data_IF_062800374695
#
_entry.id   IF_062800374695
#
_cell.length_a   1.000
_cell.length_b   1.000
_cell.length_c   1.000
_cell.angle_alpha   90.00
_cell.angle_beta   90.00
_cell.angle_gamma   90.00
#
_symmetry.space_group_name_H-M   'P 1'
#
loop_
_entity.id
_entity.type
_entity.pdbx_description
1 polymer ?
#
# COMPACT_ATOMS: atom_id res chain seq x y z
N UNK A 1 71.09 -13.29 13.77
CA UNK A 1 69.87 -12.27 13.08
C UNK A 1 70.04 -11.15 13.39
N UNK A 2 70.48 -10.33 12.72
CA UNK A 2 70.57 -8.79 12.95
C UNK A 2 69.44 -7.86 13.50
N UNK A 3 69.43 -7.39 14.65
CA UNK A 3 67.83 -6.56 14.89
C UNK A 3 67.26 -5.87 13.79
N UNK A 4 68.08 -5.24 13.30
CA UNK A 4 67.53 -4.82 12.14
C UNK A 4 66.68 -5.39 10.69
N UNK A 5 66.59 -6.87 10.37
CA UNK A 5 66.01 -7.60 9.59
C UNK A 5 64.78 -7.89 10.34
N UNK A 6 64.46 -8.61 11.37
CA UNK A 6 63.45 -8.47 12.50
C UNK A 6 62.74 -7.18 12.16
N UNK A 7 63.01 -6.23 12.18
CA UNK A 7 62.83 -4.70 12.66
C UNK A 7 61.68 -4.47 10.86
N UNK A 8 62.33 -4.96 10.00
CA UNK A 8 62.06 -4.74 8.59
C UNK A 8 60.81 -5.90 8.10
N UNK A 9 61.16 -6.93 8.79
CA UNK A 9 60.01 -8.13 8.44
C UNK A 9 58.68 -8.09 8.94
N UNK A 10 58.97 -7.07 10.19
CA UNK A 10 57.63 -7.13 11.04
C UNK A 10 56.71 -5.39 10.83
N UNK A 11 57.61 -4.72 10.60
CA UNK A 11 57.28 -3.49 9.33
C UNK A 11 56.06 -4.11 8.10
N UNK A 12 56.93 -5.05 7.36
CA UNK A 12 56.36 -5.09 6.63
C UNK A 12 55.28 -5.94 6.06
N UNK A 13 55.50 -7.02 7.11
CA UNK A 13 54.27 -7.85 7.66
C UNK A 13 53.16 -6.81 8.14
N UNK A 14 53.21 -6.07 8.80
CA UNK A 14 52.28 -5.07 9.26
C UNK A 14 51.85 -4.20 7.85
N UNK A 15 52.45 -3.68 7.31
CA UNK A 15 52.26 -3.30 6.02
C UNK A 15 51.39 -3.58 5.25
N UNK A 16 51.43 -5.37 4.80
CA UNK A 16 50.69 -6.06 3.95
C UNK A 16 49.87 -6.79 4.80
N UNK A 17 49.46 -6.48 6.05
CA UNK A 17 48.43 -6.90 6.93
C UNK A 17 46.90 -5.64 6.73
N UNK A 18 47.38 -4.15 7.02
CA UNK A 18 46.92 -3.01 6.86
C UNK A 18 46.45 -2.93 5.59
N UNK A 19 47.44 -3.15 4.49
CA UNK A 19 46.76 -2.86 2.86
C UNK A 19 45.63 -3.98 2.82
N UNK A 20 45.76 -5.65 3.07
CA UNK A 20 44.85 -6.52 3.06
C UNK A 20 43.11 -6.19 3.72
N UNK A 21 43.49 -5.92 5.31
CA UNK A 21 42.21 -5.35 5.63
C UNK A 21 41.67 -4.16 5.23
N UNK A 22 42.22 -3.10 4.44
CA UNK A 22 41.73 -2.00 4.24
C UNK A 22 41.09 -2.12 2.67
N UNK A 23 42.11 -2.94 1.75
CA UNK A 23 41.12 -3.36 0.51
C UNK A 23 39.45 -4.13 0.74
N UNK A 24 39.58 -5.55 1.80
CA UNK A 24 38.85 -6.03 2.19
C UNK A 24 37.76 -5.83 2.91
N UNK A 25 37.79 -4.30 3.52
CA UNK A 25 36.80 -3.68 4.39
C UNK A 25 36.32 -2.26 3.20
N UNK A 26 37.06 -1.67 2.55
CA UNK A 26 36.67 -1.65 1.47
C UNK A 26 35.44 -1.58 0.37
N UNK A 27 35.56 -2.93 -0.23
CA UNK A 27 34.80 -3.41 -0.87
C UNK A 27 33.38 -4.01 -0.15
N UNK A 28 33.62 -4.58 0.75
CA UNK A 28 32.39 -4.44 1.40
C UNK A 28 31.64 -3.41 1.80
N UNK A 29 32.25 -2.33 2.13
CA UNK A 29 31.70 -0.92 2.55
C UNK A 29 30.80 -0.51 1.17
N UNK A 30 31.89 -0.41 0.24
CA UNK A 30 30.64 -0.76 -1.29
C UNK A 30 29.54 -1.12 -1.79
N UNK A 31 29.78 -2.18 -1.10
CA UNK A 31 28.70 -2.95 -2.20
C UNK A 31 27.21 -2.87 -1.41
N UNK A 32 27.65 -2.55 0.79
CA UNK A 32 26.53 -2.24 1.27
C UNK A 32 26.13 -1.36 0.83
N UNK A 33 26.63 -0.12 0.63
CA UNK A 33 26.06 0.97 -0.18
C UNK A 33 25.26 1.09 -1.41
N UNK A 34 26.25 0.05 -2.42
CA UNK A 34 24.83 -0.36 -3.43
C UNK A 34 23.72 -0.61 -3.32
N UNK A 35 23.25 -2.13 -2.66
CA UNK A 35 22.52 -2.05 -1.81
C UNK A 35 21.68 -1.66 -1.27
N UNK A 36 22.00 -0.66 -0.20
CA UNK A 36 21.34 0.57 0.19
C UNK A 36 20.59 1.08 -0.57
N UNK A 37 21.69 1.92 -1.63
CA UNK A 37 20.89 2.88 -2.61
C UNK A 37 19.61 2.37 -3.64
N UNK A 38 20.23 0.99 -3.67
CA UNK A 38 18.97 -0.03 -4.43
C UNK A 38 17.73 -0.10 -4.07
N UNK A 39 17.94 -0.76 -2.63
CA UNK A 39 16.54 -0.59 -1.85
C UNK A 39 15.51 0.63 -2.28
N UNK A 40 16.81 1.72 -1.54
CA UNK A 40 16.14 3.23 -1.51
C UNK A 40 15.42 3.51 -3.01
N UNK A 41 15.77 3.43 -4.31
CA UNK A 41 15.49 3.57 -5.48
C UNK A 41 14.13 2.92 -5.56
N UNK A 42 14.20 1.25 -5.04
CA UNK A 42 12.93 0.94 -4.76
C UNK A 42 11.92 0.80 -4.44
N UNK A 43 12.05 1.81 -2.76
CA UNK A 43 10.68 2.16 -1.78
C UNK A 43 10.42 3.58 -2.61
N UNK A 44 11.53 4.13 -2.99
CA UNK A 44 11.11 5.61 -3.96
C UNK A 44 9.85 4.85 -5.30
N UNK A 45 10.14 4.17 -5.64
CA UNK A 45 9.66 3.13 -6.81
C UNK A 45 7.92 2.93 -6.79
N UNK A 46 8.07 2.07 -5.50
CA UNK A 46 6.55 1.50 -4.81
C UNK A 46 6.01 3.10 -4.30
N UNK A 47 6.37 3.73 -3.77
CA UNK A 47 5.85 4.72 -3.16
C UNK A 47 5.11 5.43 -4.23
N UNK A 48 5.75 5.77 -5.87
CA UNK A 48 5.18 6.18 -7.44
C UNK A 48 4.06 5.86 -7.49
N UNK A 49 4.45 4.49 -7.45
CA UNK A 49 3.48 3.61 -8.22
C UNK A 49 2.39 3.58 -7.11
N UNK A 50 2.75 3.81 -5.89
CA UNK A 50 1.21 3.50 -4.98
C UNK A 50 0.46 4.99 -5.12
N UNK A 51 1.41 6.00 -5.13
CA UNK A 51 0.94 7.53 -5.09
C UNK A 51 0.18 7.75 -6.42
N UNK A 52 1.00 6.77 -7.83
CA UNK A 52 -0.26 6.89 -8.72
C UNK A 52 -1.29 6.15 -9.05
N UNK A 53 -1.10 5.38 -8.20
CA UNK A 53 -2.65 4.31 -7.75
C UNK A 53 -3.35 5.04 -7.14
N UNK A 54 -3.13 5.79 -5.92
CA UNK A 54 -3.99 6.63 -5.44
C UNK A 54 -4.39 7.77 -5.58
N UNK A 55 -3.48 8.38 -6.51
CA UNK A 55 -3.44 9.84 -7.29
C UNK A 55 -4.82 9.54 -8.73
N UNK A 56 -4.71 8.38 -9.42
CA UNK A 56 -5.97 7.12 -10.13
C UNK A 56 -7.72 7.63 -9.44
N UNK A 57 -7.59 8.54 -7.88
CA UNK A 57 -9.12 8.75 -8.08
C UNK A 57 -9.40 9.67 -9.50
N UNK A 58 -10.08 9.14 -10.30
CA UNK A 58 -10.59 10.42 -11.50
C UNK A 58 -10.82 11.71 -10.48
N UNK A 59 -10.61 12.81 -11.38
CA UNK A 59 -10.61 14.16 -10.76
C UNK A 59 -11.90 14.35 -10.56
N UNK A 60 -12.56 14.54 -9.10
CA UNK A 60 -13.94 14.44 -8.64
C UNK A 60 -14.64 13.65 -8.42
N UNK A 61 -14.21 12.13 -8.23
CA UNK A 61 -14.26 11.33 -7.22
C UNK A 61 -14.39 11.54 -5.53
N UNK A 62 -15.27 11.86 -5.03
CA UNK A 62 -15.19 11.18 -3.52
C UNK A 62 -15.78 9.98 -3.22
N UNK A 63 -15.16 9.75 -2.13
CA UNK A 63 -15.65 8.50 -1.47
C UNK A 63 -16.60 8.62 -0.15
N UNK A 64 -17.54 8.41 0.16
CA UNK A 64 -18.29 8.16 1.10
C UNK A 64 -18.62 6.90 2.09
N UNK A 65 -18.76 6.64 2.93
CA UNK A 65 -19.00 5.77 3.76
C UNK A 65 -20.19 5.86 4.90
N UNK A 66 -21.34 4.62 4.18
CA UNK A 66 -22.53 4.11 4.95
C UNK A 66 -22.56 3.30 5.58
N UNK A 67 -23.84 3.03 6.35
CA UNK A 67 -24.26 1.96 7.47
C UNK A 67 -25.92 2.07 6.73
N UNK A 68 -26.03 0.22 6.70
CA UNK A 68 -27.95 0.58 6.40
C UNK A 68 -28.23 -1.27 6.58
N UNK A 69 -28.95 -1.53 6.31
CA UNK A 69 -29.45 -2.94 6.25
C UNK A 69 -30.08 -3.53 4.71
N UNK A 70 -29.73 -4.58 4.33
CA UNK A 70 -29.49 -5.16 2.87
C UNK A 70 -31.20 -5.15 2.49
N UNK A 71 -31.79 -5.34 1.37
CA UNK A 71 -33.07 -5.30 1.14
C UNK A 71 -33.24 -6.32 0.33
N UNK A 72 -32.45 -5.82 -1.25
CA UNK A 72 -32.35 -7.23 -2.13
C UNK A 72 -30.57 -6.86 -2.51
N UNK A 73 -30.06 -7.76 -3.15
CA UNK A 73 -29.04 -8.19 -4.30
C UNK A 73 -29.53 -8.41 -4.97
N UNK A 74 -28.50 -8.15 -6.18
CA UNK A 74 -28.86 -8.55 -8.08
C UNK A 74 -27.22 -8.66 -7.94
N UNK A 75 -27.25 -9.21 -9.26
CA UNK A 75 -25.73 -9.30 -9.85
C UNK A 75 -24.55 -7.80 -10.22
N UNK A 76 -25.26 -6.98 -10.32
CA UNK A 76 -24.56 -5.42 -10.39
C UNK A 76 -25.23 -4.18 -8.89
N UNK A 77 -26.68 -4.89 -9.11
CA UNK A 77 -27.18 -3.90 -7.86
C UNK A 77 -27.18 -4.35 -6.59
N UNK A 78 -27.31 -3.18 -5.65
CA UNK A 78 -27.22 -3.51 -4.50
C UNK A 78 -28.66 -2.82 -3.78
N UNK A 79 -29.41 -3.21 -3.07
CA UNK A 79 -30.81 -1.90 -2.10
C UNK A 79 -30.63 -2.58 -0.80
N UNK A 80 -29.78 -0.88 -0.27
CA UNK A 80 -29.79 -0.81 1.14
C UNK A 80 -30.62 0.19 1.34
N UNK A 81 -31.49 0.01 2.70
CA UNK A 81 -31.95 1.21 3.47
C UNK A 81 -31.00 1.53 4.45
N UNK A 82 -30.22 2.63 4.04
CA UNK A 82 -29.11 3.33 4.91
C UNK A 82 -29.79 4.52 5.64
N UNK A 83 -28.78 4.76 6.66
CA UNK A 83 -29.21 6.16 7.45
C UNK A 83 -28.24 7.26 6.36
N UNK A 84 -28.44 8.31 7.42
CA UNK A 84 -27.59 9.58 6.82
C UNK A 84 -26.32 9.21 5.70
N UNK A 85 -26.16 9.31 4.96
CA UNK A 85 -24.68 9.23 4.07
C UNK A 85 -24.23 10.64 4.45
N UNK A 86 -23.34 11.29 4.91
CA UNK A 86 -22.73 12.75 4.63
C UNK A 86 -22.73 13.26 3.96
N UNK A 87 -23.11 14.44 3.26
CA UNK A 87 -22.61 14.73 2.15
C UNK A 87 -22.66 14.14 0.85
N UNK A 88 -24.04 12.89 0.72
CA UNK A 88 -24.19 12.63 -0.39
C UNK A 88 -25.77 12.26 -0.63
N UNK A 89 -26.12 11.72 1.08
CA UNK A 89 -27.64 11.12 0.60
C UNK A 89 -28.18 11.15 2.24
N UNK A 90 -29.47 11.27 2.39
CA UNK A 90 -30.23 11.32 3.47
C UNK A 90 -30.77 10.31 3.94
N UNK A 91 -31.45 9.50 5.16
CA UNK A 91 -31.73 8.33 5.50
C UNK A 91 -33.01 8.10 4.55
N UNK A 92 -32.46 6.84 3.69
CA UNK A 92 -33.51 6.16 3.12
C UNK A 92 -33.02 4.61 2.34
N UNK A 93 -33.91 4.21 1.41
CA UNK A 93 -33.83 2.80 0.89
C UNK A 93 -33.26 3.35 -0.58
N UNK A 94 -31.86 2.90 -0.84
CA UNK A 94 -31.06 3.58 -2.00
C UNK A 94 -31.08 2.02 -2.85
N UNK A 95 -31.19 1.74 -4.33
CA UNK A 95 -30.54 1.09 -5.07
C UNK A 95 -28.60 1.73 -5.58
N UNK A 96 -27.61 0.91 -5.17
CA UNK A 96 -26.25 1.22 -5.36
C UNK A 96 -25.61 0.28 -6.57
N UNK A 97 -25.24 0.57 -7.79
CA UNK A 97 -24.57 -0.06 -8.50
C UNK A 97 -22.83 -0.72 -7.66
N UNK A 98 -22.63 -1.98 -7.90
CA UNK A 98 -21.43 -2.57 -7.50
C UNK A 98 -20.36 -2.71 -8.68
N UNK A 99 -19.12 -2.74 -7.61
CA UNK A 99 -18.05 -2.14 -9.16
C UNK A 99 -18.18 -3.92 -9.10
N UNK A 100 -18.05 -5.47 -8.54
CA UNK A 100 -18.02 -6.26 -8.51
C UNK A 100 -19.11 -7.21 -8.33
N UNK A 101 -19.61 -7.94 -9.27
CA UNK A 101 -20.74 -8.76 -9.26
C UNK A 101 -20.59 -9.83 -7.24
N UNK A 102 -19.65 -9.95 -7.23
CA UNK A 102 -19.01 -10.59 -5.69
C UNK A 102 -18.83 -10.27 -4.85
N UNK A 103 -18.99 -8.52 -4.82
CA UNK A 103 -19.19 -7.50 -3.86
C UNK A 103 -19.38 -8.02 -2.72
N UNK A 104 -20.91 -8.98 -2.55
CA UNK A 104 -21.82 -8.96 -1.55
C UNK A 104 -22.01 -10.72 -1.43
N UNK A 105 -21.05 -11.34 -1.96
CA UNK A 105 -20.85 -13.06 -1.75
C UNK A 105 -21.29 -13.49 -0.49
N UNK A 106 -20.69 -12.60 0.43
CA UNK A 106 -21.21 -12.93 1.73
C UNK A 106 -22.44 -12.72 2.72
N UNK A 107 -22.94 -11.67 2.08
CA UNK A 107 -23.72 -10.81 2.82
C UNK A 107 -24.89 -11.76 2.13
N UNK A 108 -26.18 -11.47 2.92
CA UNK A 108 -27.79 -11.65 3.05
C UNK A 108 -28.66 -10.68 2.93
N UNK A 109 -29.91 -10.90 2.24
CA UNK A 109 -30.68 -10.20 2.83
C UNK A 109 -31.30 -9.92 4.01
N UNK A 110 -31.35 -8.49 4.77
CA UNK A 110 -31.56 -8.01 6.35
C UNK A 110 -30.45 -7.90 7.22
N UNK A 111 -29.23 -8.37 6.39
CA UNK A 111 -27.61 -8.20 7.20
C UNK A 111 -27.59 -6.33 7.39
N UNK A 112 -26.96 -6.76 8.30
CA UNK A 112 -26.48 -4.92 8.97
C UNK A 112 -25.00 -4.55 8.38
N UNK A 113 -24.73 -4.08 7.54
CA UNK A 113 -23.76 -3.89 6.43
C UNK A 113 -23.12 -2.19 6.62
N UNK A 114 -21.93 -2.55 6.99
CA UNK A 114 -20.76 -0.97 6.38
C UNK A 114 -20.96 -0.95 5.41
N UNK A 115 -20.81 0.05 4.29
CA UNK A 115 -20.51 0.21 2.70
C UNK A 115 -19.89 1.51 2.25
N UNK A 116 -18.70 1.12 1.83
CA UNK A 116 -18.22 2.40 0.97
C UNK A 116 -19.01 2.66 -0.24
N UNK A 117 -19.01 3.81 -0.55
CA UNK A 117 -19.25 4.28 -2.19
C UNK A 117 -18.49 5.53 -2.71
N UNK A 118 -17.91 5.37 -4.34
CA UNK A 118 -17.26 5.91 -4.71
C UNK A 118 -18.25 6.84 -6.02
N UNK A 119 -18.36 7.75 -6.16
CA UNK A 119 -19.05 8.93 -7.13
C UNK A 119 -18.50 10.27 -7.31
N UNK A 120 -18.92 10.97 -8.17
CA UNK A 120 -19.06 12.50 -8.75
C UNK A 120 -20.63 12.84 -8.06
N UNK A 121 -21.57 12.00 -7.25
CA UNK A 121 -22.43 12.34 -6.45
C UNK A 121 -23.97 11.06 -6.50
N UNK A 122 -24.66 11.89 -6.31
CA UNK A 122 -25.69 10.93 -5.97
C UNK A 122 -26.01 10.06 -7.39
N UNK A 123 -26.34 9.97 -8.24
CA UNK A 123 -26.50 9.32 -9.67
C UNK A 123 -25.49 8.33 -10.07
N UNK A 124 -24.23 8.80 -9.62
CA UNK A 124 -23.07 7.89 -10.35
C UNK A 124 -22.34 7.15 -9.17
N UNK A 125 -23.33 6.79 -7.57
CA UNK A 125 -22.56 6.11 -6.49
C UNK A 125 -22.81 5.10 -6.45
N UNK A 126 -21.37 4.33 -6.41
CA UNK A 126 -21.28 2.98 -6.88
C UNK A 126 -20.64 2.11 -5.50
N UNK A 127 -21.00 1.33 -4.73
CA UNK A 127 -20.21 0.51 -3.46
C UNK A 127 -19.12 -0.33 -4.14
N UNK A 128 -18.32 0.10 -3.68
CA UNK A 128 -16.54 -0.43 -3.47
C UNK A 128 -16.50 -1.50 -2.97
N UNK A 129 -17.00 -1.40 -1.59
CA UNK A 129 -16.44 -2.16 -0.45
C UNK A 129 -17.74 -2.25 0.18
N UNK A 130 -18.19 -3.88 0.80
CA UNK A 130 -19.07 -4.02 1.80
C UNK A 130 -18.93 -4.80 2.81
N UNK A 131 -19.25 -4.54 3.57
CA UNK A 131 -18.79 -5.67 5.29
C UNK A 131 -19.67 -5.60 5.97
N UNK A 132 -20.20 -6.87 6.83
CA UNK A 132 -21.10 -6.85 8.11
C UNK A 132 -20.35 -6.63 8.99
N UNK A 133 -21.77 -6.45 9.90
CA UNK A 133 -20.92 -5.76 10.51
C UNK A 133 -22.07 -6.07 12.61
#
# INVERSE_FOLDING_TARGET
>A
MPVWQVALALNLALAIGLGLGYAGWGRRAATLEREFEAARAHVERLERERDACAGGARTGQQQWSGRGVVRAIYPQLMVITHEEIRGLLPARTTGFRTVAPNLGASITVGDPVRFSVWGTGVDDATIVAVEKW
#
